data_IF_433466456897
#
_entry.id   IF_433466456897
#
_cell.length_a   1.000
_cell.length_b   1.000
_cell.length_c   1.000
_cell.angle_alpha   90.00
_cell.angle_beta   90.00
_cell.angle_gamma   90.00
#
_symmetry.space_group_name_H-M   'P 1'
#
loop_
_entity.id
_entity.type
_entity.pdbx_description
1 polymer ?
#
# COMPACT_ATOMS: atom_id res chain seq x y z
N UNK A 1 -17.74 32.30 -16.47
CA UNK A 1 -17.96 31.36 -18.36
C UNK A 1 -19.47 32.17 -18.70
N UNK A 2 -20.70 31.76 -17.93
CA UNK A 2 -21.93 31.40 -19.26
C UNK A 2 -22.42 33.35 -18.99
N UNK A 3 -21.79 33.79 -18.22
CA UNK A 3 -22.26 35.66 -18.08
C UNK A 3 -21.35 36.33 -19.11
N UNK A 4 -20.23 35.56 -19.29
CA UNK A 4 -19.35 36.22 -20.37
C UNK A 4 -19.49 35.90 -21.97
N UNK A 5 -20.19 34.47 -21.67
CA UNK A 5 -20.64 34.37 -23.03
C UNK A 5 -21.83 34.74 -23.55
N UNK A 6 -22.70 35.13 -22.89
CA UNK A 6 -24.39 36.16 -23.25
C UNK A 6 -25.56 34.76 -22.88
N UNK A 7 -24.99 33.48 -22.19
CA UNK A 7 -25.55 32.38 -21.68
C UNK A 7 -26.67 32.60 -20.49
N UNK A 8 -27.01 33.87 -20.35
CA UNK A 8 -27.60 34.59 -18.60
C UNK A 8 -28.88 33.67 -18.69
N UNK A 9 -29.55 32.89 -17.39
CA UNK A 9 -30.43 31.92 -17.31
C UNK A 9 -30.71 30.96 -18.42
N UNK A 10 -29.51 30.66 -18.58
CA UNK A 10 -29.51 29.53 -19.08
C UNK A 10 -28.67 28.37 -17.90
N UNK A 11 -28.24 29.15 -16.90
CA UNK A 11 -27.04 28.85 -16.12
C UNK A 11 -27.41 27.69 -14.86
N UNK A 12 -29.09 27.35 -15.08
CA UNK A 12 -29.55 26.66 -13.88
C UNK A 12 -30.24 25.19 -14.37
N UNK A 13 -30.09 25.13 -15.69
CA UNK A 13 -30.79 24.09 -16.82
C UNK A 13 -29.78 22.41 -16.58
N UNK A 14 -30.15 21.68 -17.23
CA UNK A 14 -29.56 20.32 -17.74
C UNK A 14 -28.40 20.66 -18.77
N UNK A 15 -28.89 21.66 -19.78
CA UNK A 15 -27.94 21.69 -20.89
C UNK A 15 -26.53 22.65 -19.98
N UNK A 16 -26.52 23.74 -19.01
CA UNK A 16 -25.46 24.05 -18.16
C UNK A 16 -25.02 23.00 -17.63
N UNK A 17 -25.25 22.26 -16.76
CA UNK A 17 -24.56 21.26 -16.10
C UNK A 17 -23.79 20.33 -17.11
N UNK A 18 -24.66 20.11 -17.90
CA UNK A 18 -23.73 19.22 -19.50
C UNK A 18 -22.40 19.95 -19.60
N UNK A 19 -22.45 21.32 -20.10
CA UNK A 19 -21.33 22.18 -20.43
C UNK A 19 -20.27 22.41 -19.31
N UNK A 20 -20.83 22.64 -17.75
CA UNK A 20 -20.26 22.52 -16.61
C UNK A 20 -19.41 20.89 -16.72
N UNK A 21 -19.98 20.25 -16.82
CA UNK A 21 -19.36 18.65 -16.48
C UNK A 21 -18.31 18.49 -17.88
N UNK A 22 -18.42 19.09 -18.96
CA UNK A 22 -17.39 18.98 -20.43
C UNK A 22 -16.28 19.76 -20.27
N UNK A 23 -16.97 20.85 -19.11
CA UNK A 23 -15.47 21.77 -18.61
C UNK A 23 -14.40 21.44 -17.76
N UNK A 24 -15.04 20.37 -16.82
CA UNK A 24 -14.56 19.79 -15.61
C UNK A 24 -13.78 19.14 -16.32
N UNK A 25 -14.36 18.20 -17.34
CA UNK A 25 -13.42 17.18 -17.96
C UNK A 25 -12.22 17.38 -18.60
N UNK A 26 -12.47 18.37 -19.54
CA UNK A 26 -11.70 19.11 -20.46
C UNK A 26 -10.44 20.24 -19.79
N UNK A 27 -10.65 20.17 -18.46
CA UNK A 27 -10.01 21.14 -17.39
C UNK A 27 -8.96 19.74 -16.81
N UNK A 28 -9.53 18.48 -16.60
CA UNK A 28 -8.57 17.99 -16.30
C UNK A 28 -7.86 16.79 -16.69
N UNK A 29 -8.64 16.85 -18.53
CA UNK A 29 -7.84 16.49 -19.62
C UNK A 29 -6.35 17.30 -19.80
N UNK A 30 -6.24 18.83 -19.47
CA UNK A 30 -5.17 19.41 -19.90
C UNK A 30 -4.27 19.35 -18.91
N UNK A 31 -4.40 19.23 -17.92
CA UNK A 31 -3.39 19.14 -16.64
C UNK A 31 -2.09 18.15 -16.77
N UNK A 32 -1.07 18.54 -16.20
CA UNK A 32 0.10 18.19 -16.20
C UNK A 32 0.14 17.03 -14.89
N UNK A 33 1.32 16.23 -15.18
CA UNK A 33 0.81 15.07 -14.42
C UNK A 33 1.63 15.81 -12.86
N UNK A 34 0.33 15.46 -11.96
CA UNK A 34 0.34 15.85 -10.53
C UNK A 34 -0.20 17.50 -10.14
N UNK A 35 -0.14 18.29 -11.39
CA UNK A 35 -0.92 19.38 -11.67
C UNK A 35 -2.17 19.79 -10.09
N UNK A 36 -2.02 20.93 -9.60
CA UNK A 36 -3.36 20.81 -8.91
C UNK A 36 -3.81 21.92 -9.52
N UNK A 37 -5.47 22.43 -9.55
CA UNK A 37 -6.57 23.18 -10.14
C UNK A 37 -7.72 23.07 -9.86
N UNK A 38 -8.17 24.29 -9.07
CA UNK A 38 -9.77 23.97 -8.49
C UNK A 38 -10.79 23.05 -8.96
N UNK A 39 -10.50 23.16 -10.59
CA UNK A 39 -11.47 21.62 -10.90
C UNK A 39 -11.47 20.36 -10.17
N UNK A 40 -10.21 19.95 -9.43
CA UNK A 40 -10.17 18.92 -8.48
C UNK A 40 -10.56 19.06 -7.35
N UNK A 41 -10.95 19.99 -6.80
CA UNK A 41 -11.59 20.42 -5.48
C UNK A 41 -13.42 20.25 -5.95
N UNK A 42 -13.38 20.59 -7.32
CA UNK A 42 -15.33 20.67 -7.93
C UNK A 42 -15.34 19.54 -8.08
N UNK A 43 -14.40 18.48 -8.66
CA UNK A 43 -14.76 17.33 -9.09
C UNK A 43 -15.24 16.29 -7.30
N UNK A 44 -14.59 16.66 -6.37
CA UNK A 44 -14.89 15.88 -5.24
C UNK A 44 -15.92 16.22 -4.75
N UNK A 45 -16.88 16.75 -5.20
CA UNK A 45 -18.41 17.39 -4.68
C UNK A 45 -19.51 15.89 -5.37
N UNK A 46 -20.11 15.96 -4.10
CA UNK A 46 -21.14 14.43 -4.12
C UNK A 46 -21.62 14.38 -4.96
N UNK A 47 -22.22 15.87 -5.34
CA UNK A 47 -23.60 15.92 -6.60
C UNK A 47 -22.76 15.88 -7.98
N UNK A 48 -21.26 16.31 -7.79
CA UNK A 48 -20.95 16.20 -9.19
C UNK A 48 -19.97 14.93 -9.54
N UNK A 49 -19.26 14.17 -8.82
CA UNK A 49 -18.47 13.10 -9.30
C UNK A 49 -20.04 11.75 -9.41
N UNK A 50 -21.10 12.19 -8.63
CA UNK A 50 -22.43 11.48 -9.15
C UNK A 50 -23.09 11.71 -10.28
N UNK A 51 -22.96 12.68 -10.75
CA UNK A 51 -23.19 13.08 -12.33
C UNK A 51 -23.24 12.26 -13.28
N UNK A 52 -24.34 11.72 -13.86
CA UNK A 52 -24.71 10.71 -15.07
C UNK A 52 -23.74 11.43 -16.38
N UNK A 53 -22.83 10.87 -17.02
CA UNK A 53 -21.86 11.76 -18.08
C UNK A 53 -22.14 11.00 -19.25
N UNK A 54 -21.86 9.68 -19.44
CA UNK A 54 -22.34 8.89 -20.78
C UNK A 54 -22.59 7.17 -20.39
N UNK A 55 -23.38 6.95 -20.91
CA UNK A 55 -23.80 5.54 -21.00
C UNK A 55 -24.83 5.36 -19.50
N UNK A 56 -23.70 4.44 -18.55
CA UNK A 56 -23.53 3.97 -17.56
C UNK A 56 -22.56 4.37 -16.44
N UNK A 57 -21.28 5.24 -17.19
CA UNK A 57 -20.58 6.24 -16.80
C UNK A 57 -21.12 7.36 -16.08
N UNK A 58 -20.18 7.63 -14.68
CA UNK A 58 -20.43 8.51 -13.74
C UNK A 58 -19.55 9.75 -13.73
N UNK A 59 -19.30 10.62 -13.88
CA UNK A 59 -18.18 11.98 -14.14
C UNK A 59 -16.72 11.73 -13.35
N UNK A 60 -17.22 10.96 -11.96
CA UNK A 60 -16.62 10.15 -11.18
C UNK A 60 -15.56 9.39 -12.13
N UNK A 61 -15.79 8.70 -12.66
CA UNK A 61 -15.08 7.59 -13.40
C UNK A 61 -14.46 8.19 -14.90
N UNK A 62 -14.96 8.95 -15.26
CA UNK A 62 -13.97 10.08 -16.13
C UNK A 62 -12.97 10.35 -15.87
N UNK A 63 -13.36 11.29 -14.54
CA UNK A 63 -12.26 12.10 -13.90
C UNK A 63 -10.94 10.95 -13.26
N UNK A 64 -11.33 10.06 -13.09
CA UNK A 64 -10.88 8.92 -12.24
C UNK A 64 -9.89 8.48 -13.11
N UNK A 65 -10.03 7.95 -14.16
CA UNK A 65 -9.90 7.19 -15.60
C UNK A 65 -8.49 8.38 -15.97
N UNK A 66 -8.63 9.50 -16.39
CA UNK A 66 -7.90 10.50 -16.45
C UNK A 66 -6.64 10.88 -16.17
N UNK A 67 -6.81 10.57 -14.51
CA UNK A 67 -5.73 10.98 -13.17
C UNK A 67 -5.09 9.62 -13.54
N UNK A 68 -5.39 8.69 -13.14
CA UNK A 68 -4.96 7.14 -13.18
C UNK A 68 -3.83 6.94 -14.45
N UNK A 69 -4.43 7.34 -15.81
CA UNK A 69 -3.63 7.28 -16.97
C UNK A 69 -2.87 7.97 -17.43
N UNK A 70 -2.58 9.35 -16.46
CA UNK A 70 -1.68 10.57 -16.81
C UNK A 70 -0.38 10.10 -16.00
N UNK A 71 -0.71 9.61 -14.87
CA UNK A 71 0.43 8.96 -13.92
C UNK A 71 1.44 8.00 -14.67
N UNK A 72 2.94 8.56 -14.71
CA UNK A 72 3.86 7.88 -15.28
C UNK A 72 4.56 6.15 -14.28
N UNK A 73 4.54 7.14 -13.17
CA UNK A 73 5.57 6.04 -12.21
C UNK A 73 4.09 6.28 -10.78
N UNK A 74 4.30 7.28 -10.29
CA UNK A 74 3.23 7.14 -8.71
C UNK A 74 2.60 8.97 -9.10
N UNK A 75 1.50 9.04 -7.91
CA UNK A 75 0.73 10.16 -8.00
C UNK A 75 1.43 10.68 -7.18
N UNK A 76 1.17 12.43 -6.95
CA UNK A 76 1.21 13.21 -6.19
C UNK A 76 0.22 12.69 -4.98
N UNK A 77 0.26 13.05 -3.94
CA UNK A 77 -0.23 12.94 -2.81
C UNK A 77 -1.79 13.86 -2.73
N UNK A 78 -2.25 14.58 -3.77
CA UNK A 78 -3.03 15.31 -3.44
C UNK A 78 -4.13 14.92 -4.87
N UNK A 79 -3.23 13.90 -6.06
CA UNK A 79 -4.36 13.22 -6.65
C UNK A 79 -4.82 11.50 -6.33
N UNK A 80 -3.97 11.09 -5.67
CA UNK A 80 -4.24 10.07 -4.94
C UNK A 80 -5.34 10.30 -3.98
N UNK A 81 -5.23 11.47 -3.08
CA UNK A 81 -6.42 12.01 -2.28
C UNK A 81 -7.32 12.50 -3.21
N UNK A 82 -7.28 12.67 -4.62
CA UNK A 82 -8.76 13.53 -4.91
C UNK A 82 -9.21 11.94 -5.27
N UNK A 83 -8.79 10.79 -6.11
CA UNK A 83 -9.02 9.40 -6.06
C UNK A 83 -9.65 8.73 -4.91
N UNK A 84 -9.03 8.90 -3.91
CA UNK A 84 -9.84 8.29 -2.71
C UNK A 84 -10.88 8.96 -1.86
N UNK A 85 -11.33 10.21 -2.02
CA UNK A 85 -12.32 10.94 -1.97
C UNK A 85 -13.33 10.58 -2.73
N UNK A 86 -13.35 10.76 -4.16
CA UNK A 86 -14.13 9.99 -4.71
C UNK A 86 -14.70 8.44 -4.90
N UNK A 87 -13.68 7.93 -4.48
CA UNK A 87 -14.20 6.06 -5.06
C UNK A 87 -13.65 5.07 -3.19
N UNK A 88 -13.16 5.63 -2.44
CA UNK A 88 -12.65 5.14 -1.18
C UNK A 88 -11.29 4.29 -1.73
N UNK A 89 -10.92 3.86 -0.97
CA UNK A 89 -10.03 3.00 -0.84
C UNK A 89 -10.09 1.64 -2.33
N UNK A 90 -9.46 1.06 -2.96
CA UNK A 90 -9.55 -0.10 -3.65
C UNK A 90 -9.27 -1.01 -2.92
N UNK A 91 -8.91 -1.42 -2.15
CA UNK A 91 -7.98 -2.45 -1.36
C UNK A 91 -9.43 -3.22 -0.44
N UNK A 92 -10.21 -2.52 -0.60
CA UNK A 92 -11.55 -3.55 0.70
C UNK A 92 -11.81 -4.44 -0.83
N UNK A 93 -12.62 -5.13 0.13
CA UNK A 93 -13.24 -6.20 -0.67
C UNK A 93 -14.08 -5.78 -1.65
N UNK A 94 -13.82 -6.86 -3.17
CA UNK A 94 -14.73 -6.30 -4.52
C UNK A 94 -16.42 -6.75 -4.55
N UNK A 95 -16.82 -7.35 -2.99
CA UNK A 95 -17.87 -7.45 -3.05
C UNK A 95 -18.90 -5.93 -2.39
N UNK A 96 -17.88 -5.38 -2.01
CA UNK A 96 -18.66 -4.00 -1.35
C UNK A 96 -18.91 -3.45 -2.43
N UNK A 97 -19.89 -2.83 -2.20
CA UNK A 97 -21.04 -1.77 -2.96
C UNK A 97 -19.97 -0.32 -3.43
N UNK A 98 -19.44 0.77 -2.48
CA UNK A 98 -18.46 0.84 -3.37
C UNK A 98 -17.50 0.52 -4.05
N UNK A 99 -16.76 -0.58 -3.82
CA UNK A 99 -15.86 -0.61 -5.25
C UNK A 99 -16.43 -1.42 -5.95
N UNK A 100 -17.49 -2.02 -6.14
CA UNK A 100 -18.38 -2.03 -7.60
C UNK A 100 -19.11 -0.80 -8.33
N UNK A 101 -19.28 0.08 -7.15
CA UNK A 101 -19.80 1.18 -7.93
C UNK A 101 -18.27 2.01 -8.50
N UNK A 102 -17.35 2.07 -7.93
CA UNK A 102 -16.61 3.17 -8.45
C UNK A 102 -15.19 2.67 -9.17
N UNK A 103 -14.62 1.19 -8.61
CA UNK A 103 -13.45 0.49 -9.06
C UNK A 103 -13.89 0.19 -10.10
N UNK A 104 -14.96 -1.00 -10.44
CA UNK A 104 -15.12 -1.95 -10.61
C UNK A 104 -15.22 -1.51 -12.50
N UNK A 105 -16.04 -0.40 -12.33
CA UNK A 105 -15.76 -0.19 -14.29
C UNK A 105 -14.69 0.24 -14.73
N UNK A 106 -13.89 0.53 -13.86
CA UNK A 106 -12.20 1.23 -14.08
C UNK A 106 -11.71 -0.04 -15.24
N UNK A 107 -11.87 -1.10 -14.52
CA UNK A 107 -10.76 -2.53 -14.95
C UNK A 107 -10.00 -2.60 -14.22
N UNK A 108 -9.51 -3.77 -14.18
CA UNK A 108 -8.44 -4.26 -13.30
C UNK A 108 -7.53 -3.60 -13.31
N UNK A 109 -6.35 -3.42 -14.72
CA UNK A 109 -5.54 -2.52 -14.82
C UNK A 109 -5.09 -1.56 -14.24
N UNK A 110 -6.27 -0.35 -13.85
CA UNK A 110 -6.21 0.79 -12.80
C UNK A 110 -6.56 0.40 -11.71
N UNK A 111 -7.08 -0.59 -11.22
CA UNK A 111 -7.41 -0.80 -9.87
C UNK A 111 -6.28 -1.29 -9.34
N UNK A 112 -5.35 -2.17 -10.09
CA UNK A 112 -3.86 -3.02 -9.78
C UNK A 112 -3.14 -2.04 -9.57
N UNK A 113 -2.95 -0.58 -10.43
CA UNK A 113 -2.05 0.50 -10.30
C UNK A 113 -2.12 1.35 -9.09
N UNK A 114 -3.47 2.03 -9.01
CA UNK A 114 -3.31 2.39 -7.81
C UNK A 114 -3.41 1.53 -6.29
N UNK A 115 -3.82 0.48 -6.17
CA UNK A 115 -3.47 -0.74 -5.60
C UNK A 115 -2.19 -0.57 -5.09
N UNK A 116 -0.73 -0.55 -6.23
CA UNK A 116 0.37 -0.39 -6.07
C UNK A 116 1.21 0.75 -5.85
N UNK A 117 0.54 2.09 -6.03
CA UNK A 117 0.44 3.01 -5.49
C UNK A 117 0.62 3.12 -4.01
N UNK A 118 -0.67 2.57 -3.63
CA UNK A 118 -0.86 2.21 -1.78
C UNK A 118 -0.24 1.65 -1.17
N UNK A 119 0.25 0.46 -1.44
CA UNK A 119 0.96 -0.68 -1.27
C UNK A 119 2.75 0.09 -0.96
N UNK A 120 3.43 0.66 -2.24
CA UNK A 120 4.42 1.73 -2.12
C UNK A 120 4.33 2.75 -0.43
N UNK A 121 3.06 3.36 -0.70
CA UNK A 121 3.00 4.52 0.31
C UNK A 121 3.32 3.67 1.79
N UNK A 122 1.98 2.50 2.10
CA UNK A 122 2.09 2.02 3.54
C UNK A 122 3.82 1.31 4.19
N UNK A 123 4.52 1.11 2.43
CA UNK A 123 5.46 0.98 2.64
C UNK A 123 6.69 1.95 3.28
N UNK A 124 6.86 3.23 2.73
CA UNK A 124 7.28 4.36 3.11
C UNK A 124 6.97 5.00 4.66
N UNK A 125 5.79 4.82 4.91
CA UNK A 125 4.98 5.46 6.17
C UNK A 125 5.47 4.32 7.22
N UNK A 126 5.89 2.78 6.69
CA UNK A 126 6.32 1.62 7.59
C UNK A 126 7.80 2.74 7.75
N UNK A 127 8.69 2.22 6.80
CA UNK A 127 9.96 2.96 7.22
C UNK A 127 10.09 3.99 8.05
N UNK A 128 9.59 4.95 7.34
CA UNK A 128 9.89 6.43 8.28
C UNK A 128 9.84 6.41 9.29
N UNK A 129 8.27 4.72 9.78
CA UNK A 129 8.19 5.12 11.68
C UNK A 129 9.38 4.47 11.99
N UNK A 130 9.56 3.04 11.21
CA UNK A 130 10.80 2.48 12.01
C UNK A 130 12.46 3.38 12.24
N UNK A 131 12.73 4.33 11.10
CA UNK A 131 13.66 5.23 11.49
C UNK A 131 13.61 6.32 12.31
N UNK A 132 12.38 6.69 12.54
CA UNK A 132 11.61 7.88 13.72
C UNK A 132 12.19 7.70 14.89
N UNK A 133 11.36 6.09 15.25
CA UNK A 133 11.64 5.22 16.28
C UNK A 133 13.04 4.91 16.72
N UNK A 134 13.77 4.57 15.67
CA UNK A 134 15.26 4.25 16.12
C UNK A 134 16.11 5.38 16.27
N UNK A 135 15.61 6.99 15.64
CA UNK A 135 16.67 7.64 16.13
C UNK A 135 16.04 8.04 17.87
N UNK A 136 14.36 8.11 17.79
CA UNK A 136 14.18 8.61 19.25
C UNK A 136 14.30 8.13 20.17
N UNK A 137 14.43 6.45 20.39
CA UNK A 137 14.94 5.41 21.13
C UNK A 137 16.34 5.50 21.56
N UNK A 138 17.49 6.55 20.35
CA UNK A 138 18.79 5.99 20.83
C UNK A 138 19.17 4.71 20.96
N UNK A 139 18.12 3.73 20.08
CA UNK A 139 18.77 2.11 19.93
C UNK A 139 19.59 2.16 18.57
N UNK A 140 20.64 2.23 19.34
CA UNK A 140 22.13 2.39 17.56
C UNK A 140 21.93 0.67 16.96
N UNK A 141 22.23 -0.02 18.04
CA UNK A 141 21.71 -1.68 16.91
C UNK A 141 20.36 -1.53 16.23
N UNK A 142 19.00 -1.08 16.33
CA UNK A 142 17.96 -0.86 15.05
C UNK A 142 18.91 0.38 14.59
N UNK A 143 18.97 1.40 14.75
CA UNK A 143 19.65 2.19 13.68
C UNK A 143 20.95 1.36 12.84
N UNK A 144 21.25 0.82 13.31
CA UNK A 144 22.32 -0.09 12.35
C UNK A 144 22.06 -1.05 11.81
N UNK A 145 20.95 -1.47 11.96
CA UNK A 145 20.31 -2.72 10.69
C UNK A 145 19.27 -1.67 9.86
N UNK A 146 18.76 -0.58 10.26
CA UNK A 146 18.13 -0.16 9.13
C UNK A 146 18.22 0.06 8.08
N UNK A 147 19.55 0.25 7.61
CA UNK A 147 19.58 0.48 6.12
C UNK A 147 19.48 -1.16 5.34
N UNK A 148 19.85 -2.51 5.78
CA UNK A 148 19.73 -3.60 5.19
C UNK A 148 18.21 -3.94 5.38
N UNK A 149 17.25 -3.28 6.33
CA UNK A 149 16.17 -3.67 6.23
C UNK A 149 14.90 -2.80 5.26
N UNK A 150 15.73 -1.68 5.36
CA UNK A 150 14.98 -1.06 3.90
C UNK A 150 15.07 -1.10 2.80
N UNK A 151 16.34 -1.64 2.56
CA UNK A 151 16.98 -2.01 0.78
C UNK A 151 16.14 -3.23 0.53
N UNK A 152 16.31 -4.05 2.03
CA UNK A 152 15.49 -5.48 1.53
C UNK A 152 13.98 -5.10 0.78
N UNK A 153 13.50 -4.44 2.17
CA UNK A 153 11.74 -4.16 1.49
C UNK A 153 11.45 -3.28 0.16
N UNK A 154 12.21 -2.15 0.18
CA UNK A 154 12.18 -1.74 -1.42
C UNK A 154 12.79 -2.87 -1.93
N UNK A 155 13.60 -3.27 -2.11
CA UNK A 155 14.04 -4.47 -3.18
C UNK A 155 13.28 -5.62 -3.73
N UNK A 156 12.46 -6.00 -2.49
CA UNK A 156 11.00 -6.61 -2.55
C UNK A 156 10.19 -5.86 -3.33
N UNK A 157 9.63 -4.75 -3.49
CA UNK A 157 8.86 -3.89 -3.97
C UNK A 157 9.23 -3.41 -5.73
N UNK A 158 10.43 -3.17 -5.90
CA UNK A 158 11.40 -3.00 -6.87
C UNK A 158 11.08 -4.41 -7.93
N UNK A 159 11.31 -4.91 -7.25
CA UNK A 159 11.00 -6.44 -8.58
C UNK A 159 9.32 -6.76 -8.60
N UNK A 160 8.31 -5.90 -8.24
CA UNK A 160 7.13 -6.02 -8.07
C UNK A 160 6.42 -7.05 -7.73
N UNK A 161 7.00 -7.38 -6.53
CA UNK A 161 6.85 -9.14 -5.93
C UNK A 161 5.51 -8.68 -4.73
N UNK A 162 5.63 -7.53 -4.19
CA UNK A 162 4.77 -7.07 -3.33
C UNK A 162 3.24 -6.64 -4.43
N UNK A 163 2.28 -7.31 -3.81
CA UNK A 163 1.13 -6.89 -4.75
C UNK A 163 0.28 -6.37 -3.87
N UNK A 164 0.26 -6.25 -2.21
CA UNK A 164 -0.31 -5.65 -1.64
C UNK A 164 1.05 -5.12 0.34
N UNK A 165 0.28 -4.28 0.54
CA UNK A 165 0.46 -3.70 1.88
C UNK A 165 -0.54 -3.35 2.40
N UNK A 166 -0.05 -3.60 3.77
CA UNK A 166 -0.89 -3.40 5.12
C UNK A 166 -0.29 -2.54 6.58
N UNK A 167 -0.15 -1.33 6.33
CA UNK A 167 0.08 -0.25 7.73
C UNK A 167 -0.69 -0.75 8.56
N UNK A 168 0.00 -0.97 10.14
CA UNK A 168 0.00 -1.46 11.36
C UNK A 168 0.09 -0.15 12.60
N UNK A 169 0.20 0.88 13.25
CA UNK A 169 0.57 1.58 13.38
C UNK A 169 -0.07 1.32 15.16
N UNK A 170 0.66 1.63 16.23
CA UNK A 170 0.55 1.91 17.77
C UNK A 170 -0.17 3.07 17.68
N UNK A 171 -0.34 3.56 18.96
CA UNK A 171 -0.82 4.93 18.96
C UNK A 171 0.48 6.62 18.93
N UNK A 172 1.41 5.90 19.64
CA UNK A 172 2.52 7.01 19.66
C UNK A 172 3.49 6.76 17.97
N UNK A 173 3.56 5.44 17.54
CA UNK A 173 4.01 5.46 16.25
C UNK A 173 2.85 5.96 14.84
N UNK A 174 1.53 6.48 15.15
CA UNK A 174 0.93 6.75 14.15
C UNK A 174 0.63 8.22 14.35
N UNK A 175 1.15 8.88 15.62
CA UNK A 175 1.26 10.69 16.11
C UNK A 175 3.02 10.96 15.24
N UNK A 176 3.72 9.73 15.26
CA UNK A 176 5.24 10.50 13.96
C UNK A 176 4.54 10.52 12.90
N UNK A 177 3.77 9.44 12.34
CA UNK A 177 3.59 9.33 10.70
C UNK A 177 2.51 10.50 10.92
N UNK A 178 2.07 10.37 11.61
CA UNK A 178 0.63 11.84 11.01
C UNK A 178 1.34 13.25 11.27
N UNK A 179 2.70 13.25 11.68
CA UNK A 179 3.39 14.40 11.65
C UNK A 179 3.64 14.67 10.50
N UNK A 180 4.56 13.24 9.95
CA UNK A 180 5.59 13.65 8.77
C UNK A 180 4.61 13.50 7.38
N UNK A 181 3.28 13.43 7.65
CA UNK A 181 2.46 13.68 6.21
C UNK A 181 1.78 14.95 6.37
N UNK A 182 1.10 15.57 5.20
CA UNK A 182 0.57 16.49 4.82
C UNK A 182 -0.68 16.14 5.66
N UNK A 183 -1.36 17.15 6.42
CA UNK A 183 -2.69 17.58 7.21
C UNK A 183 -3.47 16.73 6.61
N UNK A 184 -3.66 16.57 5.32
CA UNK A 184 -4.67 16.30 4.12
C UNK A 184 -5.12 14.82 3.95
N UNK A 185 -3.68 14.12 3.93
CA UNK A 185 -3.72 12.91 3.50
C UNK A 185 -4.12 11.79 4.89
N UNK A 186 -5.18 10.98 4.38
CA UNK A 186 -5.88 9.98 5.33
C UNK A 186 -5.68 8.72 4.99
N UNK A 187 -4.53 8.34 6.45
CA UNK A 187 -3.53 7.01 5.97
C UNK A 187 -4.42 5.93 6.22
N UNK A 188 -4.71 4.85 5.69
CA UNK A 188 -5.31 3.77 6.18
C UNK A 188 -4.39 2.83 6.84
N UNK A 189 -5.32 2.30 8.53
CA UNK A 189 -3.47 1.36 8.90
C UNK A 189 -4.67 0.90 10.00
N UNK A 190 -4.39 -0.56 10.50
CA UNK A 190 -4.95 -1.34 11.56
C UNK A 190 -4.31 -0.51 13.11
N UNK A 191 -5.01 -0.21 13.72
CA UNK A 191 -4.60 -0.02 15.23
C UNK A 191 -3.70 -1.07 15.77
N UNK A 192 -2.84 -0.95 16.50
CA UNK A 192 -2.12 -1.47 17.04
C UNK A 192 -2.65 -1.52 18.77
N UNK A 193 -3.23 -1.86 19.74
CA UNK A 193 -3.41 -2.19 21.19
C UNK A 193 -2.29 -2.74 21.88
N UNK A 194 -1.69 -2.03 22.90
CA UNK A 194 -0.90 -2.22 23.63
C UNK A 194 0.56 -2.28 23.43
N UNK A 195 0.79 -1.79 22.18
CA UNK A 195 2.29 -1.65 21.54
C UNK A 195 2.03 -0.47 20.84
N UNK A 196 2.42 0.55 21.46
CA UNK A 196 2.26 2.02 21.46
C UNK A 196 3.24 2.94 20.17
N UNK A 197 4.52 2.31 20.59
CA UNK A 197 5.62 2.67 19.85
C UNK A 197 5.54 2.09 18.65
N UNK A 198 5.19 1.06 18.44
CA UNK A 198 5.33 -0.06 17.39
C UNK A 198 4.93 0.20 15.92
N UNK A 199 5.64 0.20 15.32
CA UNK A 199 5.08 0.14 13.40
C UNK A 199 5.40 -1.81 13.05
N UNK A 200 3.76 -1.70 12.32
CA UNK A 200 4.16 -3.66 11.94
C UNK A 200 3.48 -3.20 10.02
N UNK A 201 3.84 -3.80 9.47
CA UNK A 201 3.80 -4.10 7.85
C UNK A 201 3.99 -5.61 7.22
N UNK A 202 2.41 -5.41 6.94
CA UNK A 202 2.22 -7.05 6.14
C UNK A 202 1.94 -6.64 4.97
N UNK A 203 2.93 -7.87 3.94
CA UNK A 203 3.22 -7.90 2.57
C UNK A 203 2.44 -9.05 2.47
N UNK A 204 1.78 -8.92 1.31
CA UNK A 204 1.39 -10.09 0.45
C UNK A 204 2.01 -9.72 -0.91
N UNK A 205 2.75 -11.14 -1.05
CA UNK A 205 3.86 -11.05 -2.41
C UNK A 205 3.71 -12.22 -3.17
N UNK A 206 2.13 -12.55 -2.92
CA UNK A 206 1.69 -13.47 -3.84
C UNK A 206 2.37 -14.73 -3.10
N UNK A 207 3.51 -15.03 -3.98
CA UNK A 207 3.98 -17.07 -3.52
C UNK A 207 4.27 -17.05 -1.66
N UNK A 208 4.17 -15.89 -1.20
CA UNK A 208 4.66 -15.78 0.22
C UNK A 208 4.04 -15.15 0.94
N UNK A 209 3.77 -14.49 1.82
CA UNK A 209 3.42 -13.37 3.48
C UNK A 209 4.41 -13.00 4.07
N UNK A 210 4.49 -12.04 4.00
CA UNK A 210 5.42 -11.42 5.17
C UNK A 210 4.99 -10.61 6.38
N UNK A 211 5.26 -10.28 7.35
CA UNK A 211 5.00 -9.61 8.79
C UNK A 211 6.17 -9.53 9.14
N UNK A 212 6.49 -8.01 9.56
CA UNK A 212 7.86 -7.17 10.30
C UNK A 212 7.67 -6.30 11.09
N UNK A 213 8.24 -5.84 12.20
CA UNK A 213 7.61 -4.97 13.01
C UNK A 213 9.20 -3.60 13.38
N UNK A 214 9.06 -2.56 14.21
CA UNK A 214 9.64 -1.78 14.24
C UNK A 214 10.75 -1.97 15.21
N UNK A 215 9.69 -2.91 16.54
CA UNK A 215 10.99 -3.09 17.18
C UNK A 215 11.46 -4.78 17.64
N UNK A 216 12.23 -5.12 18.48
CA UNK A 216 12.43 -6.58 18.38
C UNK A 216 11.22 -7.48 17.75
N UNK A 217 10.30 -7.14 16.97
CA UNK A 217 9.60 -7.75 16.25
C UNK A 217 10.06 -8.64 15.31
N UNK A 218 10.05 -10.13 15.30
CA UNK A 218 10.16 -10.95 14.16
C UNK A 218 9.85 -10.86 12.56
N UNK A 219 10.31 -11.00 12.16
CA UNK A 219 9.60 -11.32 10.69
C UNK A 219 9.34 -12.24 10.49
N UNK A 220 7.96 -12.43 9.92
CA UNK A 220 7.23 -13.67 9.78
C UNK A 220 7.11 -13.99 8.36
N UNK A 221 7.35 -15.10 7.94
CA UNK A 221 6.89 -16.12 6.53
C UNK A 221 5.85 -16.93 6.64
N UNK A 222 4.95 -16.74 5.53
CA UNK A 222 3.94 -17.99 5.39
C UNK A 222 3.91 -17.90 3.99
N UNK A 223 3.53 -19.57 3.40
CA UNK A 223 3.45 -19.81 2.15
C UNK A 223 1.96 -19.75 1.99
N UNK A 224 0.88 -19.71 2.67
CA UNK A 224 -0.53 -19.44 2.31
C UNK A 224 -0.72 -18.01 3.26
N UNK A 225 -1.60 -17.45 2.71
CA UNK A 225 -2.05 -16.34 3.25
C UNK A 225 -2.78 -16.52 5.03
N UNK A 226 -1.81 -15.43 6.18
CA UNK A 226 -2.13 -16.20 7.53
C UNK A 226 -3.88 -15.74 8.25
N UNK A 227 -3.74 -14.77 7.67
CA UNK A 227 -5.29 -14.18 7.82
C UNK A 227 -6.02 -13.06 6.95
N UNK A 228 -7.54 -13.61 6.58
CA UNK A 228 -8.12 -11.90 6.60
C UNK A 228 -8.31 -11.06 6.80
N UNK A 229 -7.91 -10.70 8.35
CA UNK A 229 -7.99 -9.40 8.51
C UNK A 229 -6.65 -8.38 8.55
N UNK A 230 -6.20 -8.99 7.59
CA UNK A 230 -4.72 -7.95 6.95
C UNK A 230 -5.68 -7.12 6.25
N UNK A 231 -6.65 -7.59 5.22
CA UNK A 231 -6.95 -7.33 4.00
C UNK A 231 -8.73 -5.83 4.88
N UNK A 232 -8.72 -6.02 5.81
CA UNK A 232 -9.70 -5.70 6.52
C UNK A 232 -9.41 -4.15 6.37
N UNK A 233 -10.17 -3.68 5.68
CA UNK A 233 -10.62 -2.16 6.29
C UNK A 233 -11.73 -1.62 7.45
N UNK A 234 -12.39 -2.47 8.17
CA UNK A 234 -13.08 -2.06 8.61
C UNK A 234 -12.61 -1.03 10.34
N UNK A 235 -12.69 -0.17 10.39
CA UNK A 235 -12.11 0.94 11.18
C UNK A 235 -11.99 0.17 12.84
N UNK A 236 -12.88 -0.88 13.07
CA UNK A 236 -13.51 -1.75 14.05
C UNK A 236 -12.27 -2.87 14.72
N UNK A 237 -11.41 -2.98 13.28
CA UNK A 237 -10.52 -4.03 13.40
C UNK A 237 -9.13 -3.83 14.11
N UNK A 238 -8.44 -4.31 15.18
CA UNK A 238 -7.51 -3.60 15.85
C UNK A 238 -6.63 -5.04 16.46
N UNK A 239 -5.70 -4.79 16.14
CA UNK A 239 -4.56 -5.52 16.41
C UNK A 239 -3.72 -5.66 17.87
N UNK A 240 -3.62 -7.09 18.33
CA UNK A 240 -2.78 -7.12 19.46
C UNK A 240 -0.98 -7.57 19.46
N UNK A 241 -0.41 -7.47 20.39
CA UNK A 241 1.18 -8.43 20.15
C UNK A 241 0.67 -10.05 20.15
N UNK A 242 -0.29 -10.16 20.97
CA UNK A 242 -0.84 -11.98 21.04
C UNK A 242 -1.02 -12.32 19.92
N UNK A 243 -2.34 -10.95 19.45
CA UNK A 243 -2.87 -11.57 18.00
C UNK A 243 -1.48 -12.12 17.39
N UNK A 244 -0.95 -11.24 16.75
CA UNK A 244 0.63 -11.18 15.76
C UNK A 244 1.62 -12.29 15.95
N UNK A 245 1.83 -12.59 17.11
CA UNK A 245 2.69 -13.92 17.91
C UNK A 245 2.49 -15.19 17.67
N UNK A 246 1.14 -14.93 18.43
CA UNK A 246 0.82 -16.38 18.86
C UNK A 246 -0.49 -17.06 18.39
N UNK A 247 -1.68 -16.16 17.94
CA UNK A 247 -2.83 -16.57 17.55
C UNK A 247 -2.81 -16.65 15.90
N UNK A 248 -2.38 -15.54 15.15
CA UNK A 248 -2.16 -16.20 13.71
C UNK A 248 -1.58 -17.32 13.56
N UNK A 249 -0.24 -17.17 13.58
CA UNK A 249 0.06 -18.58 13.75
C UNK A 249 -0.16 -19.73 14.11
N UNK A 250 -0.87 -20.30 15.23
CA UNK A 250 -1.30 -20.98 15.29
C UNK A 250 -2.91 -21.42 14.48
N UNK A 251 -3.43 -20.44 14.04
CA UNK A 251 -4.58 -20.20 13.28
C UNK A 251 -4.14 -20.91 12.19
N UNK A 252 -2.98 -20.36 11.85
CA UNK A 252 -2.19 -20.71 10.08
C UNK A 252 -1.96 -22.38 10.13
N UNK A 253 -0.85 -22.77 11.17
CA UNK A 253 -1.00 -24.38 11.39
C UNK A 253 -2.18 -25.03 11.32
N UNK A 254 -3.80 -24.52 12.25
CA UNK A 254 -4.64 -25.15 12.17
C UNK A 254 -5.27 -24.74 10.61
N UNK A 255 -5.28 -23.82 9.69
CA UNK A 255 -5.74 -23.72 8.74
C UNK A 255 -4.77 -24.58 7.53
N UNK A 256 -3.80 -24.79 7.63
CA UNK A 256 -2.71 -25.00 6.61
C UNK A 256 -1.89 -26.34 7.44
N UNK A 257 -2.63 -27.45 7.66
CA UNK A 257 -1.39 -28.47 8.34
C UNK A 257 0.02 -28.41 7.53
N UNK A 258 0.88 -28.62 7.65
CA UNK A 258 2.07 -29.13 7.29
C UNK A 258 2.89 -27.94 6.51
N UNK A 259 1.69 -26.85 6.33
CA UNK A 259 2.39 -25.76 4.95
C UNK A 259 3.75 -24.99 6.21
N UNK A 260 4.87 -25.08 5.50
CA UNK A 260 5.84 -24.06 6.06
C UNK A 260 5.23 -22.61 6.07
N UNK A 261 5.79 -22.22 7.68
CA UNK A 261 5.79 -20.85 7.75
C UNK A 261 7.15 -20.43 9.01
N UNK A 262 7.87 -19.61 8.95
CA UNK A 262 9.05 -19.39 9.62
C UNK A 262 8.73 -18.06 11.02
N UNK A 263 9.71 -18.43 12.22
CA UNK A 263 9.32 -16.82 12.37
C UNK A 263 11.18 -16.30 12.57
N UNK A 264 11.64 -15.44 12.54
CA UNK A 264 12.81 -14.84 12.08
C UNK A 264 13.56 -13.76 13.02
N UNK A 265 14.31 -14.04 13.93
CA UNK A 265 15.20 -12.73 14.84
C UNK A 265 15.72 -11.44 13.89
N UNK A 266 16.19 -10.41 14.02
CA UNK A 266 16.73 -9.38 13.34
C UNK A 266 17.88 -9.84 14.00
N UNK A 267 18.83 -10.66 13.45
CA UNK A 267 20.38 -10.60 13.85
C UNK A 267 21.28 -10.08 12.33
N UNK A 268 21.97 -9.11 12.70
CA UNK A 268 22.48 -8.34 11.65
C UNK A 268 23.18 -8.47 10.75
N UNK A 269 23.77 -10.06 10.62
CA UNK A 269 24.38 -10.40 9.67
C UNK A 269 23.54 -11.83 8.66
N UNK A 270 22.76 -12.38 9.97
CA UNK A 270 21.91 -13.77 9.14
C UNK A 270 20.34 -14.11 9.11
N UNK A 271 19.45 -12.86 9.48
CA UNK A 271 18.89 -12.95 8.87
C UNK A 271 17.89 -12.69 7.71
N UNK A 272 18.59 -12.24 6.71
CA UNK A 272 18.72 -12.08 5.80
C UNK A 272 18.94 -13.58 4.60
N UNK A 273 19.57 -14.71 5.49
CA UNK A 273 20.16 -15.46 5.18
C UNK A 273 18.97 -16.56 5.34
N UNK A 274 18.62 -16.34 6.18
CA UNK A 274 17.27 -17.55 7.15
C UNK A 274 15.92 -16.91 6.08
N UNK A 275 15.55 -15.58 5.59
CA UNK A 275 14.85 -15.21 4.34
C UNK A 275 14.87 -16.13 3.55
N UNK A 276 16.07 -16.15 2.45
CA UNK A 276 16.37 -16.21 1.23
C UNK A 276 16.28 -17.43 1.50
N UNK A 277 16.89 -18.80 2.00
CA UNK A 277 17.03 -20.35 2.62
C UNK A 277 15.36 -20.55 2.98
N UNK A 278 14.47 -19.75 3.60
CA UNK A 278 13.20 -20.34 3.61
C UNK A 278 12.28 -19.83 1.50
N UNK A 279 12.62 -18.78 1.16
CA UNK A 279 12.43 -18.99 -0.10
C UNK A 279 12.34 -19.87 -1.37
N UNK A 280 14.06 -20.06 -0.91
CA UNK A 280 14.51 -20.97 -2.33
C UNK A 280 14.55 -22.45 -1.76
N UNK A 281 14.34 -22.58 -0.01
CA UNK A 281 13.71 -23.77 0.30
C UNK A 281 12.83 -24.77 -0.35
N UNK A 282 11.59 -23.38 -0.55
CA UNK A 282 10.31 -23.71 -1.18
C UNK A 282 10.04 -23.24 -2.72
N UNK A 283 10.82 -22.94 -3.16
CA UNK A 283 10.90 -22.98 -4.81
C UNK A 283 10.37 -21.67 -5.26
N UNK A 284 10.83 -20.46 -4.15
CA UNK A 284 10.10 -19.21 -4.31
C UNK A 284 11.87 -18.45 -4.89
N UNK A 285 12.04 -17.85 -6.01
CA UNK A 285 12.94 -17.41 -6.28
C UNK A 285 13.03 -15.70 -6.48
N UNK A 286 14.05 -14.91 -5.86
CA UNK A 286 13.98 -13.22 -5.56
C UNK A 286 15.34 -13.15 -6.05
N UNK A 287 15.54 -12.17 -6.62
CA UNK A 287 16.83 -11.13 -7.09
C UNK A 287 17.44 -10.48 -5.78
N UNK A 288 18.48 -11.15 -5.88
CA UNK A 288 19.21 -10.84 -4.23
C UNK A 288 19.94 -9.52 -4.83
N UNK A 289 20.40 -9.50 -5.87
CA UNK A 289 21.19 -8.37 -6.13
C UNK A 289 19.80 -6.89 -6.22
N UNK A 290 18.96 -6.73 -6.01
CA UNK A 290 17.56 -5.91 -5.92
C UNK A 290 17.45 -5.66 -4.41
N UNK A 291 17.82 -7.17 -3.61
CA UNK A 291 17.63 -6.71 -2.02
C UNK A 291 18.62 -6.36 -0.92
N UNK A 292 19.59 -6.17 -1.90
CA UNK A 292 20.74 -6.28 -1.07
C UNK A 292 21.84 -5.27 -1.83
N UNK A 293 22.78 -4.22 -0.92
CA UNK A 293 23.62 -3.39 -1.83
C UNK A 293 24.73 -4.28 -2.22
N UNK A 294 25.75 -3.78 -2.96
CA UNK A 294 26.41 -4.59 -3.93
C UNK A 294 27.86 -5.21 -2.93
N UNK A 295 28.04 -4.29 -1.77
CA UNK A 295 28.54 -5.35 -0.43
C UNK A 295 28.13 -5.86 0.33
N UNK A 296 26.70 -5.85 0.52
CA UNK A 296 26.48 -7.16 1.17
C UNK A 296 26.21 -8.15 0.27
N UNK A 297 25.66 -7.96 -1.10
CA UNK A 297 25.76 -9.41 -2.30
C UNK A 297 27.02 -10.19 -1.51
N UNK A 298 28.02 -9.26 -1.89
CA UNK A 298 29.32 -9.89 -2.08
C UNK A 298 29.40 -10.85 -0.31
N UNK A 299 29.07 -10.40 0.42
CA UNK A 299 29.54 -10.61 1.94
C UNK A 299 28.88 -12.09 2.23
N UNK A 300 27.60 -11.91 1.26
CA UNK A 300 26.55 -12.94 1.78
C UNK A 300 26.85 -13.82 0.74
N UNK A 301 27.12 -13.86 -0.46
CA UNK A 301 28.07 -15.07 -1.28
C UNK A 301 29.35 -15.64 -0.96
N UNK A 302 29.94 -15.04 -0.29
CA UNK A 302 31.33 -15.18 0.65
C UNK A 302 30.68 -16.01 1.60
N UNK A 303 29.88 -15.44 2.39
CA UNK A 303 29.46 -16.31 3.68
C UNK A 303 28.75 -17.70 3.60
N UNK A 304 27.78 -17.18 2.73
CA UNK A 304 26.60 -18.72 2.59
C UNK A 304 26.69 -19.52 1.01
N UNK A 305 27.21 -18.88 0.48
CA UNK A 305 27.31 -19.16 -0.99
C UNK A 305 26.19 -18.62 -1.69
N UNK A 306 26.39 -19.35 -2.90
CA UNK A 306 24.55 -19.31 -3.69
C UNK A 306 23.40 -20.41 -3.23
N UNK A 307 22.56 -19.19 -3.31
CA UNK A 307 21.03 -20.15 -2.51
C UNK A 307 20.99 -21.32 -3.32
N UNK A 308 20.49 -21.89 -3.16
CA UNK A 308 19.90 -23.38 -3.81
C UNK A 308 18.08 -23.26 -4.20
N UNK A 309 17.90 -23.33 -5.33
CA UNK A 309 16.68 -23.21 -5.44
C UNK A 309 15.82 -24.69 -5.75
N UNK A 310 15.03 -25.20 -4.81
CA UNK A 310 14.49 -26.20 -4.69
C UNK A 310 12.92 -26.14 -5.21
N UNK A 311 12.92 -27.46 -5.60
CA UNK A 311 11.46 -27.66 -6.34
C UNK A 311 10.25 -27.55 -5.70
N UNK A 312 9.25 -26.57 -5.94
CA UNK A 312 8.62 -25.96 -5.15
C UNK A 312 7.00 -27.23 -4.49
N UNK A 313 6.77 -27.09 -3.47
CA UNK A 313 6.25 -27.89 -3.11
C UNK A 313 4.33 -27.30 -2.97
N UNK A 314 4.80 -26.64 -2.69
CA UNK A 314 3.24 -25.39 -2.05
C UNK A 314 2.81 -24.56 -3.09
N UNK A 315 1.77 -24.74 -3.30
CA UNK A 315 0.96 -23.49 -4.54
C UNK A 315 0.07 -22.67 -4.03
#
# INVERSE_FOLDING_TARGET
>A
MFDQLGLKGFDTGRFAEQCRYLFYIKKIESLAEGQWDSVLVEIQRRSVFNAPYDGQKLLGHVAMQLLIDKVTVSPTDNWLKVLLEIAGDPRISNTAGNFRKWWQPLGEQRISRVRSWLAKEDLRLFLEAVEAYGVSSNDEALQRMFPARKRFLEGLFEQGIIRNARLMLGTRAAGFVNRSISKESKISYIPLTGMTDTAVIYLDCGDFYLIQGSHSFKIWLYLAKPTELFDSYNPKVKLTHSELIHKIPASYRQKYPGWPYRDITHHENTWRNEVVEFLYGNGIKIDLEKIMNREDYKYYISRFGHPYLRERQYK
#
